data_IF_530627382626
#
_entry.id   IF_530627382626
#
_cell.length_a   1.000
_cell.length_b   1.000
_cell.length_c   1.000
_cell.angle_alpha   90.00
_cell.angle_beta   90.00
_cell.angle_gamma   90.00
#
_symmetry.space_group_name_H-M   'P 1'
#
loop_
_entity.id
_entity.type
_entity.pdbx_description
1 polymer ?
#
# COMPACT_ATOMS: atom_id res chain seq x y z
N UNK A 1 -7.06 3.12 0.61
CA UNK A 1 -8.24 2.54 1.23
C UNK A 1 -7.91 1.25 1.95
N UNK A 4 -1.95 0.53 3.84
CA UNK A 4 -0.91 0.59 2.84
C UNK A 4 0.07 -0.57 2.93
N UNK A 5 0.49 -0.94 1.71
CA UNK A 5 1.53 -1.93 1.50
C UNK A 5 2.68 -1.19 0.82
N UNK A 6 3.79 -0.97 1.52
CA UNK A 6 4.97 -0.41 0.92
C UNK A 6 5.66 -1.45 0.04
N UNK A 8 5.85 -3.58 -3.03
CA UNK A 8 4.82 -4.08 -3.91
C UNK A 8 3.42 -3.86 -3.36
N UNK A 10 0.19 -0.43 -2.67
CA UNK A 10 -0.35 0.91 -2.74
C UNK A 10 -0.73 1.47 -1.38
N UNK A 11 -0.81 2.79 -1.17
CA UNK A 11 -1.36 3.43 0.00
C UNK A 11 -2.73 3.98 -0.33
#
# INVERSE_FOLDING_TARGET
HXXCIPXEXVCX
#
